data_IF_681019393000
#
_entry.id   IF_681019393000
#
_cell.length_a   1.000
_cell.length_b   1.000
_cell.length_c   1.000
_cell.angle_alpha   90.00
_cell.angle_beta   90.00
_cell.angle_gamma   90.00
#
_symmetry.space_group_name_H-M   'P 1'
#
loop_
_entity.id
_entity.type
_entity.pdbx_description
1 polymer ?
#
# COMPACT_ATOMS: atom_id res chain seq x y z
N UNK A 1 4.64 24.79 -10.92
CA UNK A 1 3.43 24.98 -9.83
C UNK A 1 2.77 24.18 -9.39
N UNK A 2 3.06 22.93 -8.86
CA UNK A 2 2.53 22.13 -8.42
C UNK A 2 2.62 21.88 -6.60
N UNK A 3 3.47 22.27 -6.00
CA UNK A 3 3.88 22.28 -5.00
C UNK A 3 3.24 23.55 -3.83
N UNK A 4 2.93 24.67 -4.60
CA UNK A 4 1.84 25.43 -4.87
C UNK A 4 0.31 25.24 -4.47
N UNK A 5 0.20 24.97 -5.02
CA UNK A 5 -1.50 24.25 -5.05
C UNK A 5 -1.64 22.96 -4.08
N UNK A 6 -0.49 22.14 -3.83
CA UNK A 6 -0.80 21.47 -2.51
C UNK A 6 -0.89 21.53 -1.34
N UNK A 7 0.16 22.37 -1.21
CA UNK A 7 0.45 23.38 0.15
C UNK A 7 -1.37 24.34 0.13
N UNK A 8 -1.87 25.07 -0.83
CA UNK A 8 -3.59 25.36 -0.65
C UNK A 8 -4.52 24.56 -0.22
N UNK A 9 -4.14 23.22 -1.11
CA UNK A 9 -4.97 21.98 -0.65
C UNK A 9 -4.95 21.75 1.03
N UNK A 10 -3.42 21.36 1.41
CA UNK A 10 -3.17 20.82 2.63
C UNK A 10 -3.77 21.70 3.57
N UNK A 11 -3.79 23.65 3.45
CA UNK A 11 -4.44 23.95 4.31
C UNK A 11 -6.06 24.49 4.58
N UNK A 12 -6.72 23.76 3.54
CA UNK A 12 -8.54 23.58 3.39
C UNK A 12 -8.67 21.86 4.17
N UNK A 13 -7.72 21.28 4.61
CA UNK A 13 -7.93 19.73 4.62
C UNK A 13 -8.48 20.06 6.02
N UNK A 14 -9.87 19.51 6.63
CA UNK A 14 -10.48 19.74 7.63
C UNK A 14 -9.97 17.95 8.42
N UNK A 15 -9.86 18.33 10.03
CA UNK A 15 -10.12 17.03 10.83
C UNK A 15 -10.48 15.94 10.49
N UNK A 16 -11.74 15.97 10.22
CA UNK A 16 -12.94 14.87 9.51
C UNK A 16 -12.73 14.07 8.71
N UNK A 17 -11.91 15.06 7.44
CA UNK A 17 -11.56 14.12 6.45
C UNK A 17 -10.62 13.35 6.17
N UNK A 18 -9.37 13.86 7.31
CA UNK A 18 -8.16 13.14 8.14
C UNK A 18 -8.75 12.13 8.69
N UNK A 19 -9.40 11.66 9.41
CA UNK A 19 -10.19 10.79 10.02
C UNK A 19 -11.18 9.38 9.50
N UNK A 20 -11.62 10.16 8.24
CA UNK A 20 -12.38 9.57 7.00
C UNK A 20 -11.41 8.51 6.47
N UNK A 21 -10.58 9.22 5.61
CA UNK A 21 -9.55 9.16 5.05
C UNK A 21 -8.46 7.53 5.93
N UNK A 22 -8.36 7.62 7.28
CA UNK A 22 -8.03 6.65 8.11
C UNK A 22 -8.75 5.66 8.07
N UNK A 23 -9.87 5.87 8.48
CA UNK A 23 -11.13 4.61 8.75
C UNK A 23 -11.44 3.58 7.36
N UNK A 24 -10.48 4.60 6.39
CA UNK A 24 -10.99 3.64 4.82
C UNK A 24 -9.62 3.21 4.50
N UNK A 25 -8.78 3.65 4.78
CA UNK A 25 -7.31 3.47 3.70
C UNK A 25 -6.49 2.74 4.79
N UNK A 26 -6.39 3.16 6.27
CA UNK A 26 -5.41 2.56 7.09
C UNK A 26 -5.84 1.57 8.18
N UNK A 27 -7.07 1.73 9.09
CA UNK A 27 -7.17 0.95 9.97
C UNK A 27 -7.15 -0.56 9.85
N UNK A 28 -7.00 -1.36 10.76
CA UNK A 28 -7.12 -2.61 10.00
C UNK A 28 -8.48 -3.50 10.14
N UNK A 29 -8.43 -3.73 8.42
CA UNK A 29 -9.68 -4.44 8.71
C UNK A 29 -10.66 -3.27 7.45
N UNK A 30 -9.93 -2.00 6.97
CA UNK A 30 -10.62 -1.43 6.17
C UNK A 30 -10.81 -1.95 5.29
N UNK A 31 -12.01 -1.27 4.13
CA UNK A 31 -12.29 -2.18 2.77
C UNK A 31 -11.06 -1.57 1.94
N UNK A 32 -10.43 -0.05 1.81
CA UNK A 32 -10.27 0.30 0.93
C UNK A 32 -8.40 0.30 1.05
N UNK A 33 -7.96 -0.35 2.44
CA UNK A 33 -6.87 -0.80 3.08
C UNK A 33 -5.82 -2.05 2.00
N UNK A 34 -4.53 -1.33 1.35
CA UNK A 34 -4.05 -1.92 0.58
C UNK A 34 -2.46 -2.16 1.69
N UNK A 35 -1.99 -3.10 1.86
CA UNK A 35 -0.88 -3.47 2.59
C UNK A 35 0.15 -4.20 1.79
N UNK A 36 1.09 -4.44 1.98
CA UNK A 36 2.43 -4.39 1.56
C UNK A 36 3.28 -4.77 2.44
N UNK A 37 3.60 -6.47 3.18
CA UNK A 37 4.98 -6.29 3.66
C UNK A 37 6.31 -6.75 3.06
N UNK A 38 7.37 -6.68 3.57
CA UNK A 38 9.06 -7.00 2.81
C UNK A 38 9.34 -7.41 4.31
N UNK A 39 9.52 -8.71 4.60
CA UNK A 39 10.63 -9.45 5.55
C UNK A 39 12.02 -9.77 4.83
N UNK A 40 13.00 -9.35 5.49
CA UNK A 40 14.58 -9.37 4.95
C UNK A 40 15.16 -10.21 5.82
N UNK A 41 15.69 -11.41 5.96
CA UNK A 41 16.71 -12.27 6.74
C UNK A 41 18.11 -12.10 6.71
N UNK A 42 18.57 -11.85 7.47
CA UNK A 42 20.07 -11.90 7.79
C UNK A 42 20.49 -13.44 7.89
N UNK A 43 22.05 -13.47 7.59
CA UNK A 43 21.89 -15.14 7.37
C UNK A 43 22.06 -15.50 8.77
N UNK A 44 22.15 -15.39 9.94
CA UNK A 44 21.99 -16.00 10.95
C UNK A 44 20.40 -16.16 11.38
N UNK A 45 19.45 -15.82 10.77
CA UNK A 45 17.98 -14.96 10.54
C UNK A 45 17.37 -15.82 10.14
N UNK A 46 17.70 -17.49 9.36
CA UNK A 46 17.46 -18.69 8.36
C UNK A 46 16.33 -19.38 9.46
N UNK A 47 16.46 -19.46 10.47
CA UNK A 47 15.65 -20.24 11.18
C UNK A 47 14.11 -19.66 11.47
N UNK A 48 13.85 -18.27 11.79
CA UNK A 48 13.48 -17.68 11.95
C UNK A 48 12.57 -17.18 10.87
N UNK A 49 13.22 -17.09 9.61
CA UNK A 49 12.23 -16.80 8.05
C UNK A 49 11.45 -18.45 7.95
N UNK A 50 11.96 -19.28 8.34
CA UNK A 50 11.31 -20.68 8.53
C UNK A 50 9.73 -20.27 9.00
N UNK A 51 9.96 -20.31 10.57
CA UNK A 51 8.57 -19.70 11.15
C UNK A 51 8.01 -19.04 11.01
N UNK A 52 8.26 -17.80 10.42
CA UNK A 52 7.77 -16.57 10.09
C UNK A 52 6.61 -17.09 8.89
N UNK A 53 6.58 -18.30 8.05
CA UNK A 53 6.42 -18.45 7.00
C UNK A 53 5.29 -19.24 7.68
N UNK A 54 5.03 -19.77 8.56
CA UNK A 54 3.61 -20.93 9.46
C UNK A 54 3.19 -19.53 9.79
N UNK A 55 3.39 -18.25 10.59
CA UNK A 55 3.21 -17.52 10.94
C UNK A 55 2.12 -16.19 9.93
N UNK A 56 1.43 -16.63 8.78
CA UNK A 56 1.55 -15.36 8.25
C UNK A 56 0.20 -15.09 8.63
N UNK A 57 -0.35 -14.04 8.98
CA UNK A 57 -1.82 -13.43 9.60
C UNK A 57 -2.50 -13.18 8.75
N UNK A 58 -3.49 -14.10 8.58
CA UNK A 58 -4.78 -13.78 8.06
C UNK A 58 -4.99 -12.42 8.07
N UNK A 59 -5.75 -11.48 7.11
CA UNK A 59 -6.02 -12.24 5.55
C UNK A 59 -4.68 -11.86 4.48
N UNK A 60 -3.23 -11.98 5.23
CA UNK A 60 -2.37 -11.61 3.94
C UNK A 60 -1.99 -12.96 3.56
N UNK A 61 -1.32 -12.71 2.31
CA UNK A 61 -0.68 -14.09 1.42
C UNK A 61 0.78 -13.94 1.50
N UNK A 62 1.46 -14.98 1.39
CA UNK A 62 2.65 -14.62 0.89
C UNK A 62 3.07 -15.12 -0.46
N UNK A 63 4.01 -14.29 -1.23
CA UNK A 63 3.67 -14.29 -2.55
C UNK A 63 5.09 -14.61 -2.58
N UNK A 64 4.80 -15.41 -3.29
CA UNK A 64 6.04 -16.78 -4.15
C UNK A 64 6.77 -16.39 -5.22
N UNK A 65 6.36 -16.20 -6.21
CA UNK A 65 6.18 -15.58 -7.33
C UNK A 65 5.69 -13.84 -7.61
N UNK A 66 6.96 -13.43 -7.67
CA UNK A 66 6.51 -11.34 -8.07
C UNK A 66 6.56 -11.19 -9.31
N UNK A 67 6.66 -12.30 -10.13
CA UNK A 67 6.13 -11.74 -11.57
C UNK A 67 4.98 -12.22 -12.17
N UNK A 68 4.67 -13.43 -11.39
CA UNK A 68 2.91 -13.83 -11.48
C UNK A 68 2.17 -12.98 -11.06
N UNK A 69 2.33 -12.76 -9.68
CA UNK A 69 1.92 -11.93 -8.53
C UNK A 69 1.63 -10.33 -9.26
N UNK A 70 2.32 -9.97 -9.98
CA UNK A 70 2.11 -8.93 -10.89
C UNK A 70 1.29 -8.31 -12.00
N UNK A 71 1.31 -9.75 -12.81
CA UNK A 71 0.82 -10.16 -13.61
C UNK A 71 -0.79 -10.49 -13.64
N UNK A 72 -0.70 -10.91 -12.16
CA UNK A 72 -2.46 -11.35 -12.00
C UNK A 72 -3.05 -9.76 -11.46
N UNK A 73 -2.66 -8.79 -10.79
CA UNK A 73 -3.04 -7.48 -10.69
C UNK A 73 -3.22 -6.25 -11.71
N UNK A 74 -4.37 -5.37 -11.49
CA UNK A 74 -4.66 -4.49 -12.25
C UNK A 74 -3.04 -3.57 -12.14
N UNK A 75 -3.05 -3.00 -13.55
CA UNK A 75 -1.82 -1.79 -13.46
C UNK A 75 -2.60 -0.47 -13.08
N UNK A 76 -2.44 0.21 -12.59
CA UNK A 76 -2.62 1.54 -11.58
C UNK A 76 -2.34 2.84 -13.52
N UNK A 77 -3.57 3.21 -13.65
CA UNK A 77 -3.09 4.57 -15.17
C UNK A 77 -1.82 5.14 -14.76
N UNK A 78 -1.02 5.50 -15.97
CA UNK A 78 0.19 6.50 -16.02
C UNK A 78 -0.66 7.74 -15.68
N UNK A 79 0.03 8.77 -14.85
CA UNK A 79 -0.57 10.06 -14.42
C UNK A 79 0.83 10.91 -15.33
N UNK A 80 0.25 11.07 -16.36
CA UNK A 80 0.70 12.14 -17.26
C UNK A 80 0.49 13.58 -16.31
N UNK A 81 1.46 14.33 -16.27
CA UNK A 81 1.50 15.32 -15.85
C UNK A 81 0.55 16.27 -16.94
N UNK A 82 -1.04 16.46 -16.08
CA UNK A 82 -1.89 17.35 -16.81
C UNK A 82 -3.04 16.55 -16.65
N UNK A 83 -3.31 15.72 -15.16
CA UNK A 83 -4.78 16.08 -15.14
C UNK A 83 -5.65 14.49 -15.82
N UNK A 84 -5.24 13.56 -16.78
CA UNK A 84 -5.92 12.49 -16.51
C UNK A 84 -5.59 11.24 -17.01
N UNK A 85 -5.88 10.41 -16.09
CA UNK A 85 -5.30 9.34 -16.08
C UNK A 85 -5.90 8.36 -17.46
N UNK A 86 -5.03 7.91 -18.11
CA UNK A 86 -5.71 6.97 -19.37
C UNK A 86 -6.24 5.07 -19.04
N UNK A 87 -7.88 5.31 -19.18
CA UNK A 87 -8.49 3.98 -19.33
C UNK A 87 -7.64 3.01 -20.08
#
# INVERSE_FOLDING_TARGET
MMMVSEVAALRQLQKQELIDFFEEYIKIGAAGKKSLSIRVYGSQHLKEMASDKDEVPSPSVEIEDIVGFRKAQPLHGSFRGCGQPKL
#
